data_IF_734188257035
#
_entry.id   IF_734188257035
#
_cell.length_a   1.000
_cell.length_b   1.000
_cell.length_c   1.000
_cell.angle_alpha   90.00
_cell.angle_beta   90.00
_cell.angle_gamma   90.00
#
_symmetry.space_group_name_H-M   'P 1'
#
loop_
_entity.id
_entity.type
_entity.pdbx_description
1 polymer ?
#
# COMPACT_ATOMS: atom_id res chain seq x y z
N UNK A 1 3.23 -24.74 24.35
CA UNK A 1 1.63 -24.19 25.15
C UNK A 1 1.15 -24.89 23.75
N UNK A 2 0.05 -25.99 23.31
CA UNK A 2 -0.37 -26.60 22.67
C UNK A 2 -1.90 -25.69 22.40
N UNK A 3 -2.28 -25.24 21.28
CA UNK A 3 -3.88 -24.55 21.16
C UNK A 3 -4.39 -25.91 21.35
N UNK A 4 -5.25 -26.29 22.04
CA UNK A 4 -6.27 -26.90 22.46
C UNK A 4 -7.30 -26.58 21.88
N UNK A 5 -7.88 -26.90 20.36
CA UNK A 5 -8.87 -26.27 19.55
C UNK A 5 -10.48 -27.30 19.94
N UNK A 6 -11.15 -26.95 20.77
CA UNK A 6 -12.49 -27.54 20.66
C UNK A 6 -13.36 -27.96 19.73
N UNK A 7 -14.42 -28.75 19.64
CA UNK A 7 -14.52 -29.50 18.01
C UNK A 7 -15.73 -28.13 17.46
N UNK A 8 -16.24 -27.03 18.27
CA UNK A 8 -16.77 -26.35 17.07
C UNK A 8 -15.90 -24.92 17.18
N UNK A 9 -15.03 -25.06 17.80
CA UNK A 9 -13.78 -24.00 17.26
C UNK A 9 -13.23 -24.87 15.47
N UNK A 10 -13.08 -26.02 15.29
CA UNK A 10 -13.18 -26.73 14.11
C UNK A 10 -13.75 -26.32 13.21
N UNK A 11 -15.31 -26.28 13.31
CA UNK A 11 -16.38 -26.23 12.80
C UNK A 11 -16.34 -24.88 12.00
N UNK A 12 -15.72 -24.00 13.14
CA UNK A 12 -15.73 -22.21 12.35
C UNK A 12 -14.56 -22.27 11.90
N UNK A 13 -13.65 -22.73 12.36
CA UNK A 13 -12.31 -22.71 11.34
C UNK A 13 -12.77 -23.50 9.60
N UNK A 14 -13.62 -24.76 9.45
CA UNK A 14 -13.88 -25.59 8.26
C UNK A 14 -14.53 -24.27 7.27
N UNK A 15 -16.04 -23.34 8.29
CA UNK A 15 -17.27 -22.72 7.46
C UNK A 15 -15.92 -21.54 7.37
N UNK A 16 -15.24 -20.98 7.68
CA UNK A 16 -14.46 -19.86 6.99
C UNK A 16 -13.19 -20.10 6.30
N UNK A 17 -13.03 -21.18 5.74
CA UNK A 17 -11.96 -21.79 4.72
C UNK A 17 -12.72 -22.02 3.81
N UNK A 18 -14.16 -22.68 4.39
CA UNK A 18 -15.00 -22.87 2.78
C UNK A 18 -15.94 -21.64 2.08
N UNK A 19 -15.70 -20.71 3.05
CA UNK A 19 -15.91 -19.26 2.52
C UNK A 19 -15.29 -18.41 2.07
N UNK A 20 -14.20 -18.62 2.17
CA UNK A 20 -12.57 -17.75 1.64
C UNK A 20 -12.15 -18.64 0.37
N UNK A 21 -13.04 -20.19 0.26
CA UNK A 21 -12.52 -20.85 -1.13
C UNK A 21 -14.09 -20.72 -2.14
N UNK A 22 -14.80 -20.38 -1.67
CA UNK A 22 -15.91 -20.11 -2.47
C UNK A 22 -15.96 -18.76 -3.30
N UNK A 23 -15.07 -17.80 -2.61
CA UNK A 23 -14.59 -16.54 -3.01
C UNK A 23 -13.98 -16.14 -3.88
N UNK A 24 -12.88 -17.42 -3.71
CA UNK A 24 -11.72 -17.41 -4.83
C UNK A 24 -12.18 -17.82 -5.84
N UNK A 25 -13.41 -18.63 -6.34
CA UNK A 25 -13.77 -19.04 -7.22
C UNK A 25 -14.87 -18.39 -7.87
N UNK A 26 -15.03 -17.22 -7.20
CA UNK A 26 -15.63 -15.76 -8.11
C UNK A 26 -14.88 -14.77 -8.62
N UNK A 27 -14.91 -14.14 -9.12
CA UNK A 27 -13.95 -12.63 -9.73
C UNK A 27 -14.28 -11.60 -8.21
N UNK A 28 -14.87 -11.77 -7.46
CA UNK A 28 -14.76 -10.89 -6.37
C UNK A 28 -13.73 -11.11 -5.58
N UNK A 29 -13.07 -12.11 -5.80
CA UNK A 29 -12.12 -12.63 -4.80
C UNK A 29 -10.73 -12.39 -5.22
N UNK A 30 -10.60 -12.10 -6.90
CA UNK A 30 -9.67 -11.34 -6.98
C UNK A 30 -9.50 -9.70 -7.16
N UNK A 31 -9.08 -9.34 -6.26
CA UNK A 31 -8.13 -8.22 -5.96
C UNK A 31 -6.90 -8.03 -6.60
N UNK A 32 -6.87 -7.66 -7.65
CA UNK A 32 -5.95 -6.96 -8.30
C UNK A 32 -5.17 -5.51 -8.59
N UNK A 33 -4.07 -5.37 -8.07
CA UNK A 33 -4.42 -3.19 -7.94
C UNK A 33 -3.30 -3.06 -8.54
N UNK A 34 -3.79 -2.51 -9.56
CA UNK A 34 -2.52 -1.99 -10.31
C UNK A 34 -1.95 -0.53 -10.13
N UNK A 35 -0.63 -0.70 -10.65
CA UNK A 35 0.05 0.56 -9.89
C UNK A 35 0.55 1.19 -10.86
N UNK A 36 1.06 2.46 -10.66
CA UNK A 36 1.00 3.34 -12.11
C UNK A 36 2.37 4.36 -11.30
N UNK A 37 3.55 4.19 -12.12
CA UNK A 37 4.82 5.43 -11.36
C UNK A 37 3.59 6.92 -11.68
N UNK A 38 3.93 7.82 -10.94
CA UNK A 38 3.15 9.01 -11.00
C UNK A 38 3.13 10.11 -11.72
N UNK A 39 4.17 9.81 -12.99
CA UNK A 39 3.64 10.19 -14.48
C UNK A 39 3.01 9.95 -15.11
N UNK A 40 2.19 8.33 -15.25
CA UNK A 40 1.45 7.86 -15.63
C UNK A 40 0.12 7.51 -14.81
N UNK A 41 -0.13 7.65 -13.50
CA UNK A 41 -0.65 7.85 -12.48
C UNK A 41 -1.50 9.11 -12.65
N UNK A 42 -0.99 10.44 -12.62
CA UNK A 42 -1.30 11.77 -13.11
C UNK A 42 -2.57 11.90 -14.17
N UNK A 43 -1.75 11.42 -15.20
CA UNK A 43 -2.59 10.84 -16.24
C UNK A 43 -3.69 10.57 -16.35
N UNK A 44 -4.05 9.26 -15.62
CA UNK A 44 -5.06 8.45 -15.74
C UNK A 44 -6.57 9.03 -14.61
N UNK A 45 -5.67 9.55 -13.44
CA UNK A 45 -6.38 9.55 -12.21
C UNK A 45 -6.92 11.40 -12.05
N UNK A 46 -5.96 12.33 -12.70
CA UNK A 46 -5.85 13.32 -13.01
C UNK A 46 -5.75 14.51 -11.22
N UNK A 47 -7.13 15.02 -11.13
CA UNK A 47 -6.94 15.64 -9.68
C UNK A 47 -7.16 14.59 -8.56
N UNK A 48 -8.03 13.76 -8.37
CA UNK A 48 -8.32 12.89 -7.90
C UNK A 48 -6.49 12.35 -7.26
N UNK A 49 -5.73 11.80 -8.53
CA UNK A 49 -4.13 11.45 -8.06
C UNK A 49 -3.64 12.47 -7.47
N UNK A 50 -4.06 13.87 -7.64
CA UNK A 50 -3.10 14.72 -7.31
C UNK A 50 -3.44 14.97 -5.25
N UNK A 51 -4.39 14.76 -5.09
CA UNK A 51 -5.30 14.82 -3.56
C UNK A 51 -4.54 13.71 -2.79
N UNK A 52 -4.24 12.70 -3.96
CA UNK A 52 -4.07 11.39 -2.94
C UNK A 52 -2.83 11.34 -2.72
N UNK A 53 -1.96 11.86 -3.84
CA UNK A 53 -0.07 12.63 -3.63
C UNK A 53 0.07 13.23 -2.40
N UNK A 54 -0.85 14.60 -2.42
CA UNK A 54 -0.58 15.50 -1.37
C UNK A 54 -0.94 14.61 0.17
N UNK A 55 -1.88 13.80 0.17
CA UNK A 55 -2.48 13.07 1.08
C UNK A 55 -1.32 12.21 1.48
N UNK A 56 -0.50 11.81 0.98
CA UNK A 56 0.21 10.87 1.71
C UNK A 56 1.45 11.33 1.95
N UNK A 57 1.94 12.58 0.98
CA UNK A 57 3.09 13.37 1.38
C UNK A 57 2.94 14.42 2.95
N UNK A 58 1.90 14.48 2.83
CA UNK A 58 1.12 15.47 4.34
C UNK A 58 1.05 14.73 5.38
N UNK A 59 1.13 13.31 5.44
CA UNK A 59 0.88 12.18 6.35
C UNK A 59 2.30 11.86 6.69
N UNK A 60 3.68 11.74 5.82
CA UNK A 60 5.05 11.57 5.82
C UNK A 60 5.30 12.83 6.53
N UNK A 61 5.09 14.14 6.53
CA UNK A 61 5.32 15.36 7.07
C UNK A 61 4.78 15.24 8.10
N UNK A 62 3.36 15.05 8.75
CA UNK A 62 3.05 15.30 9.77
C UNK A 62 3.61 14.13 11.19
N UNK A 63 3.86 13.09 10.17
CA UNK A 63 4.65 12.02 11.02
C UNK A 63 6.61 12.74 11.43
N UNK A 64 6.81 13.71 10.76
CA UNK A 64 8.01 13.89 10.76
C UNK A 64 9.23 12.34 10.38
N UNK A 65 8.56 11.91 9.46
CA UNK A 65 9.51 10.89 8.66
C UNK A 65 10.75 11.36 7.92
N UNK A 66 10.85 12.50 7.22
CA UNK A 66 11.59 13.37 6.75
C UNK A 66 12.36 14.59 7.40
N UNK A 67 13.39 14.31 7.53
CA UNK A 67 14.35 15.71 7.75
C UNK A 67 15.69 16.26 6.84
N UNK A 68 15.22 17.09 6.37
CA UNK A 68 15.67 18.14 5.30
C UNK A 68 17.08 18.03 5.23
N UNK A 69 18.33 17.52 4.76
CA UNK A 69 19.74 17.28 4.57
C UNK A 69 20.18 18.05 3.55
N UNK A 70 21.53 18.52 3.73
CA UNK A 70 22.34 19.04 2.56
C UNK A 70 22.97 18.02 2.13
N UNK A 71 22.94 17.20 0.69
CA UNK A 71 24.02 16.66 -0.11
C UNK A 71 25.71 16.59 -0.26
N UNK A 72 25.97 17.99 0.63
CA UNK A 72 27.59 18.17 0.30
C UNK A 72 27.34 17.65 2.62
N UNK A 73 27.06 17.38 3.16
CA UNK A 73 26.93 17.37 4.59
C UNK A 73 26.74 16.04 4.76
N UNK A 74 26.19 14.84 3.76
CA UNK A 74 26.05 13.51 3.70
C UNK A 74 27.58 13.00 3.48
N UNK A 75 27.83 11.74 4.50
CA UNK A 75 28.59 10.87 3.92
C UNK A 75 29.01 10.10 2.91
N UNK A 76 30.06 9.88 2.90
CA UNK A 76 30.08 8.85 1.10
C UNK A 76 29.32 7.42 1.52
N UNK A 77 29.52 6.60 2.84
CA UNK A 77 28.17 6.03 2.92
C UNK A 77 27.01 5.99 3.45
N UNK A 78 26.19 7.36 3.64
CA UNK A 78 25.08 8.02 2.85
C UNK A 78 24.80 8.05 2.24
N UNK A 79 25.32 8.99 1.59
CA UNK A 79 25.56 9.00 -0.19
C UNK A 79 25.64 7.79 -0.91
N UNK A 80 26.22 6.56 -0.73
CA UNK A 80 25.74 5.41 -1.16
C UNK A 80 24.09 4.51 -0.84
N UNK A 81 23.93 4.33 0.16
CA UNK A 81 22.60 4.09 0.93
C UNK A 81 21.12 4.74 0.74
N UNK A 82 21.71 6.26 -0.49
CA UNK A 82 20.31 7.01 -0.25
C UNK A 82 19.71 6.50 -1.70
N UNK A 83 18.59 6.44 -1.69
CA UNK A 83 17.63 5.42 -2.65
C UNK A 83 16.79 6.30 -3.60
N UNK A 84 16.24 6.66 -4.70
CA UNK A 84 15.64 7.54 -5.21
C UNK A 84 13.96 7.55 -4.85
N UNK A 85 13.08 8.11 -4.28
CA UNK A 85 11.62 8.15 -3.57
C UNK A 85 11.19 7.94 -5.10
N UNK A 86 10.28 7.03 -4.87
CA UNK A 86 9.06 6.73 -5.93
C UNK A 86 7.83 7.22 -5.83
N UNK A 87 6.95 7.56 -6.34
CA UNK A 87 5.89 7.77 -6.03
C UNK A 87 4.74 6.78 -6.72
N UNK A 88 3.97 5.80 -6.40
CA UNK A 88 3.00 4.83 -6.96
C UNK A 88 1.71 5.41 -6.64
N UNK A 89 0.65 5.53 -7.64
CA UNK A 89 -0.77 5.69 -7.68
C UNK A 89 -1.42 4.45 -8.02
N UNK A 90 -2.50 4.13 -7.54
CA UNK A 90 -3.84 2.68 -7.69
C UNK A 90 -4.91 2.96 -7.09
N UNK A 91 -5.78 2.51 -8.25
CA UNK A 91 -7.26 2.63 -7.37
C UNK A 91 -7.70 1.78 -6.58
N UNK A 92 -8.11 2.13 -5.81
CA UNK A 92 -8.74 0.86 -4.35
C UNK A 92 -10.15 0.51 -5.06
N UNK A 93 -10.23 -0.82 -5.62
CA UNK A 93 -11.28 -1.15 -6.45
C UNK A 93 -12.01 -1.11 -5.38
N UNK A 94 -12.41 -1.65 -4.10
CA UNK A 94 -13.89 -1.57 -3.00
C UNK A 94 -14.58 -0.13 -3.02
N UNK A 95 -13.38 0.90 -2.80
CA UNK A 95 -14.26 2.13 -2.61
C UNK A 95 -14.17 3.17 -3.44
N UNK A 96 -13.37 2.74 -4.55
CA UNK A 96 -13.24 3.99 -6.33
C UNK A 96 -12.49 5.03 -5.65
N UNK A 97 -11.32 4.71 -4.44
CA UNK A 97 -10.81 5.94 -4.11
C UNK A 97 -8.84 5.64 -4.58
N UNK A 98 -8.66 6.72 -5.36
CA UNK A 98 -7.34 6.66 -5.37
C UNK A 98 -6.26 6.65 -4.18
N UNK A 99 -5.03 6.05 -4.16
CA UNK A 99 -4.33 6.00 -2.76
C UNK A 99 -2.22 6.53 -4.05
N UNK A 100 -1.89 7.40 -3.27
CA UNK A 100 -0.53 7.51 -3.39
C UNK A 100 -0.25 6.46 -2.91
N UNK A 101 1.11 5.70 -2.77
CA UNK A 101 2.24 5.47 -1.83
C UNK A 101 3.31 5.52 -2.26
N UNK A 102 4.63 6.62 -1.65
CA UNK A 102 5.79 6.86 -1.36
C UNK A 102 6.57 5.39 -1.09
N UNK A 103 7.31 4.78 -1.72
CA UNK A 103 8.68 4.16 -1.79
C UNK A 103 10.12 4.26 -1.72
N UNK A 104 10.91 3.88 -0.84
CA UNK A 104 12.29 4.34 -0.62
C UNK A 104 12.93 3.01 -1.12
#
# INVERSE_FOLDING_TARGET
MKADYEEHDAILIARCMMQIKAKFDTDEGLNFIQQYYINQGLKKFGDDGKDAVDKELRQMLLRDCFTPEFVKDMTASERKKAQSAMMLLAEKQLKKTIKGRLVF
#
